data_IF_448761389544
#
_entry.id   IF_448761389544
#
_cell.length_a   1.000
_cell.length_b   1.000
_cell.length_c   1.000
_cell.angle_alpha   90.00
_cell.angle_beta   90.00
_cell.angle_gamma   90.00
#
_symmetry.space_group_name_H-M   'P 1'
#
loop_
_entity.id
_entity.type
_entity.pdbx_description
1 polymer ?
#
# COMPACT_ATOMS: atom_id res chain seq x y z
N UNK A 1 -12.06 -15.93 5.65
CA UNK A 1 -12.02 -15.06 6.67
C UNK A 1 -11.09 -14.11 6.95
N UNK A 2 -11.06 -12.92 6.64
CA UNK A 2 -10.32 -11.62 7.02
C UNK A 2 -9.89 -11.51 8.46
N UNK A 3 -8.35 -11.47 8.68
CA UNK A 3 -7.97 -11.06 9.87
C UNK A 3 -8.22 -9.72 10.65
N UNK A 4 -7.93 -9.35 11.88
CA UNK A 4 -8.66 -8.52 12.04
C UNK A 4 -7.78 -7.39 12.27
N UNK A 5 -6.58 -7.73 12.30
CA UNK A 5 -5.47 -6.78 12.38
C UNK A 5 -4.02 -7.45 11.37
N UNK A 6 -3.20 -6.80 10.72
CA UNK A 6 -2.42 -7.55 10.10
C UNK A 6 -1.33 -6.42 10.31
N UNK A 7 0.44 -6.75 10.64
CA UNK A 7 1.49 -6.27 10.72
C UNK A 7 2.25 -6.63 10.25
N UNK A 8 3.53 -5.77 10.17
CA UNK A 8 4.98 -6.11 9.73
C UNK A 8 5.47 -5.33 9.26
N UNK A 9 6.97 -5.89 8.24
CA UNK A 9 7.55 -4.85 7.55
C UNK A 9 7.91 -4.58 6.48
N UNK A 10 8.31 -4.11 5.57
CA UNK A 10 8.19 -3.75 4.41
C UNK A 10 9.47 -3.20 3.89
N UNK A 11 9.87 -3.74 2.53
CA UNK A 11 10.78 -3.00 2.07
C UNK A 11 10.53 -2.63 0.74
N UNK A 12 10.49 -1.34 0.04
CA UNK A 12 10.15 -0.73 -1.12
C UNK A 12 11.89 -0.04 -1.76
N UNK A 13 11.35 -0.90 -3.52
CA UNK A 13 12.30 -0.19 -4.31
C UNK A 13 11.67 0.19 -5.15
N UNK A 14 12.15 1.99 -5.76
CA UNK A 14 11.76 2.63 -5.95
C UNK A 14 12.53 2.58 -7.86
N UNK A 15 12.21 1.98 -8.80
CA UNK A 15 12.84 2.48 -10.06
C UNK A 15 12.43 3.39 -11.13
N UNK A 16 13.66 4.25 -10.95
CA UNK A 16 12.85 5.57 -11.30
C UNK A 16 13.78 5.41 -13.26
N UNK A 17 12.73 5.72 -13.77
CA UNK A 17 13.96 5.73 -15.68
C UNK A 17 14.97 5.95 -15.71
N UNK A 18 15.35 7.78 -14.80
CA UNK A 18 16.66 8.15 -15.01
C UNK A 18 17.55 7.81 -14.27
N UNK A 19 17.72 7.01 -13.26
CA UNK A 19 18.27 6.75 -12.03
C UNK A 19 18.73 4.68 -12.76
N UNK A 20 19.67 4.91 -12.50
CA UNK A 20 20.77 3.68 -12.65
C UNK A 20 20.33 2.51 -11.24
N UNK A 21 20.08 2.88 -10.40
CA UNK A 21 19.57 2.09 -9.05
C UNK A 21 18.51 2.44 -8.76
N UNK A 22 17.83 1.23 -7.74
CA UNK A 22 16.65 1.57 -7.19
C UNK A 22 17.07 2.91 -5.90
N UNK A 23 15.61 3.29 -5.58
CA UNK A 23 15.58 4.16 -4.37
C UNK A 23 14.92 3.00 -3.54
N UNK A 24 15.91 2.45 -2.17
CA UNK A 24 15.43 1.54 -1.04
C UNK A 24 14.92 2.29 0.12
N UNK A 25 13.36 2.08 0.50
CA UNK A 25 13.02 2.41 1.61
C UNK A 25 12.39 1.48 2.24
N UNK A 26 11.96 1.38 3.88
CA UNK A 26 12.21 0.31 4.79
C UNK A 26 11.11 0.78 5.96
N UNK A 27 10.50 -0.11 6.65
CA UNK A 27 9.38 0.63 7.27
C UNK A 27 8.76 -0.56 8.20
N UNK A 28 7.59 -0.32 8.97
CA UNK A 28 6.76 -1.24 9.61
C UNK A 28 5.01 -0.86 8.84
N UNK A 29 4.04 -1.48 9.07
CA UNK A 29 2.33 -1.26 8.52
C UNK A 29 2.24 -1.86 9.75
N UNK A 30 0.74 -1.37 9.91
CA UNK A 30 0.05 -2.30 10.86
C UNK A 30 -1.55 -1.77 10.06
N UNK A 31 -2.40 -2.49 10.12
CA UNK A 31 -3.61 -2.60 9.35
C UNK A 31 -4.66 -3.13 10.04
N UNK A 32 -5.44 -2.38 10.70
CA UNK A 32 -6.90 -2.98 11.65
C UNK A 32 -7.84 -2.80 10.78
N UNK A 33 -8.84 -3.55 10.97
CA UNK A 33 -10.00 -3.84 10.30
C UNK A 33 -10.98 -2.68 10.00
N UNK A 34 -11.68 -2.47 9.01
CA UNK A 34 -12.37 -1.47 8.81
C UNK A 34 -11.99 -0.05 9.76
N UNK A 35 -10.71 0.36 10.40
CA UNK A 35 -10.44 1.74 10.55
C UNK A 35 -9.58 1.88 10.07
N UNK A 36 -8.45 1.52 9.74
CA UNK A 36 -7.32 1.70 8.74
C UNK A 36 -6.44 1.17 9.00
N UNK A 37 -5.35 1.83 7.87
CA UNK A 37 -3.83 1.64 8.08
C UNK A 37 -2.37 2.50 8.64
N UNK A 38 -1.61 1.83 8.91
CA UNK A 38 -0.77 2.80 9.32
C UNK A 38 0.60 2.46 8.79
N UNK A 39 1.26 3.40 7.94
CA UNK A 39 2.27 3.24 7.35
C UNK A 39 3.48 4.40 8.14
N UNK A 40 4.41 3.23 8.48
CA UNK A 40 5.78 3.70 8.98
C UNK A 40 7.00 4.15 8.86
N UNK A 41 7.47 4.88 7.89
CA UNK A 41 8.43 5.05 7.24
C UNK A 41 9.60 4.71 8.09
N UNK A 42 11.13 4.10 7.79
CA UNK A 42 12.00 4.07 9.23
C UNK A 42 13.19 4.65 8.42
N UNK A 43 13.56 4.39 7.10
CA UNK A 43 14.81 4.57 6.27
C UNK A 43 14.11 4.78 4.74
N UNK A 44 15.03 6.05 4.23
CA UNK A 44 16.17 6.88 4.95
C UNK A 44 15.19 7.64 5.90
N UNK A 45 14.74 8.09 5.94
CA UNK A 45 13.78 9.15 6.72
C UNK A 45 12.32 8.41 7.60
N UNK A 46 12.76 8.93 8.72
CA UNK A 46 11.04 8.95 9.19
C UNK A 46 10.07 9.35 9.07
N UNK A 47 9.00 8.34 8.78
CA UNK A 47 7.54 9.53 8.24
C UNK A 47 6.70 8.49 8.63
N UNK A 48 5.31 9.41 8.90
CA UNK A 48 4.58 8.15 8.77
C UNK A 48 3.12 8.57 8.58
N UNK A 49 2.59 8.38 7.98
CA UNK A 49 1.12 8.11 7.24
C UNK A 49 0.26 7.21 7.54
N UNK A 50 -1.30 7.53 7.76
CA UNK A 50 -2.57 6.84 8.04
C UNK A 50 -3.35 7.22 7.17
N UNK A 51 -4.04 5.77 7.07
CA UNK A 51 -5.31 5.96 5.92
C UNK A 51 -6.57 5.55 6.21
N UNK A 52 -7.35 6.21 6.78
CA UNK A 52 -8.62 6.12 7.52
C UNK A 52 -9.54 6.17 6.59
N UNK A 53 -11.04 5.80 7.01
CA UNK A 53 -12.22 6.71 6.49
C UNK A 53 -12.22 8.33 6.41
N UNK A 54 -11.54 8.79 7.00
CA UNK A 54 -11.49 10.17 6.78
C UNK A 54 -10.43 10.90 5.90
N UNK A 55 -9.83 9.99 5.23
CA UNK A 55 -8.68 10.37 4.45
C UNK A 55 -7.31 10.04 4.91
N UNK A 56 -6.41 10.97 3.92
CA UNK A 56 -4.88 9.99 4.15
C UNK A 56 -4.06 11.53 5.55
N UNK A 57 -3.78 10.92 6.22
CA UNK A 57 -3.44 12.30 6.91
C UNK A 57 -1.46 11.54 7.42
N UNK A 58 -0.47 12.48 7.12
CA UNK A 58 0.81 12.50 8.03
C UNK A 58 1.19 13.38 9.76
N UNK A 59 2.27 12.30 9.83
CA UNK A 59 2.30 12.49 11.58
C UNK A 59 3.43 13.77 11.69
N UNK A 60 2.91 15.14 12.10
CA UNK A 60 4.01 16.00 12.46
C UNK A 60 5.09 15.93 13.47
N UNK A 61 4.61 14.91 14.15
CA UNK A 61 5.43 14.62 15.41
C UNK A 61 4.73 15.10 16.80
N UNK A 62 3.72 16.20 16.56
CA UNK A 62 2.59 15.67 17.53
C UNK A 62 1.42 15.67 17.39
N UNK A 63 0.48 15.85 16.19
CA UNK A 63 -0.97 15.45 15.78
C UNK A 63 -0.68 15.31 14.68
N UNK A 64 -1.90 14.76 13.64
CA UNK A 64 -1.70 14.05 12.08
C UNK A 64 -2.99 15.22 11.77
N UNK A 65 -1.90 15.39 10.35
CA UNK A 65 -2.48 16.95 9.54
C UNK A 65 -2.37 16.02 8.27
N UNK A 66 -3.51 16.67 7.65
CA UNK A 66 -3.77 16.06 6.36
C UNK A 66 -2.84 16.33 5.28
N UNK A 67 -2.65 15.26 5.01
CA UNK A 67 -1.10 15.62 3.23
C UNK A 67 -2.04 16.24 2.27
N UNK A 68 -0.62 17.26 1.58
CA UNK A 68 -1.44 18.08 1.54
C UNK A 68 -1.63 17.96 -0.21
N UNK A 69 -0.65 16.44 -1.09
CA UNK A 69 -0.94 16.76 -2.26
C UNK A 69 -1.70 15.93 -2.67
N UNK A 70 -2.68 16.57 -3.66
CA UNK A 70 -3.81 15.77 -4.05
C UNK A 70 -3.49 14.29 -4.98
N UNK A 71 -2.92 14.75 -6.48
CA UNK A 71 -2.19 14.33 -7.23
C UNK A 71 -1.14 12.98 -6.22
N UNK A 72 -0.46 13.02 -5.61
CA UNK A 72 0.50 11.85 -4.60
C UNK A 72 -0.69 11.30 -3.98
N UNK A 73 -1.37 11.85 -3.31
CA UNK A 73 -2.84 11.14 -2.47
C UNK A 73 -3.13 10.63 -3.03
N UNK A 74 -3.84 10.40 -4.48
CA UNK A 74 -4.73 9.22 -5.01
C UNK A 74 -3.41 8.11 -5.44
N UNK A 75 -2.33 8.13 -5.79
CA UNK A 75 -1.45 7.17 -6.19
C UNK A 75 -1.42 6.30 -4.79
N UNK A 76 -0.78 6.97 -3.69
CA UNK A 76 -0.78 6.37 -2.21
C UNK A 76 -2.36 5.99 -1.88
N UNK A 77 -3.47 6.65 -1.87
CA UNK A 77 -4.25 5.76 -1.52
C UNK A 77 -5.09 4.92 -2.29
N UNK A 78 -5.05 4.75 -3.60
CA UNK A 78 -5.05 3.41 -4.32
C UNK A 78 -4.24 2.21 -3.99
N UNK A 79 -3.11 2.66 -3.72
CA UNK A 79 -1.82 1.53 -3.08
C UNK A 79 -2.47 0.94 -1.94
N UNK A 80 -2.63 2.30 -0.57
CA UNK A 80 -3.41 1.78 0.74
C UNK A 80 -4.50 0.93 0.66
N UNK A 81 -5.41 1.59 -0.28
CA UNK A 81 -6.57 0.78 -0.50
C UNK A 81 -6.19 -1.04 -1.01
N UNK A 82 -5.14 -0.79 -1.59
CA UNK A 82 -5.48 -2.62 -1.94
C UNK A 82 -4.75 -3.31 -1.24
N UNK A 83 -4.05 -2.99 -0.41
CA UNK A 83 -3.36 -3.51 1.18
C UNK A 83 -4.68 -3.49 2.56
N UNK A 84 -5.62 -2.70 2.59
CA UNK A 84 -6.43 -2.89 3.55
C UNK A 84 -7.68 -3.71 2.84
N UNK A 85 -8.06 -4.40 1.80
CA UNK A 85 -8.71 -5.48 0.61
C UNK A 85 -9.91 -4.33 0.71
N UNK A 86 -9.55 -3.42 0.35
CA UNK A 86 -11.09 -2.58 -0.45
C UNK A 86 -10.80 -2.51 -1.48
N UNK A 87 -11.25 -3.74 -2.43
CA UNK A 87 -11.31 -3.13 -3.73
C UNK A 87 -12.05 -3.43 -4.47
N UNK A 88 -13.17 -2.89 -3.84
CA UNK A 88 -14.98 -2.99 -4.60
C UNK A 88 -14.64 -1.46 -5.36
N UNK A 89 -13.87 -0.76 -4.65
CA UNK A 89 -13.77 0.76 -5.42
C UNK A 89 -12.86 0.46 -6.92
N UNK A 90 -11.94 -0.47 -6.86
CA UNK A 90 -11.00 -0.85 -7.46
C UNK A 90 -11.77 -1.44 -9.29
N UNK A 91 -12.51 -1.73 -8.79
CA UNK A 91 -13.30 -2.85 -9.77
C UNK A 91 -13.93 -1.94 -10.96
N UNK A 92 -13.98 -0.52 -10.84
CA UNK A 92 -14.95 0.23 -11.47
C UNK A 92 -13.76 0.81 -12.55
N UNK A 93 -12.53 0.91 -12.28
CA UNK A 93 -11.21 1.51 -12.65
C UNK A 93 -10.65 0.31 -13.11
N UNK A 94 -10.30 -0.93 -12.95
CA UNK A 94 -9.42 -1.88 -12.97
C UNK A 94 -9.85 -3.11 -13.67
N UNK A 95 -9.58 -3.58 -14.71
CA UNK A 95 -9.68 -5.33 -15.16
C UNK A 95 -9.01 -6.15 -14.40
N UNK A 96 -9.49 -7.23 -13.39
CA UNK A 96 -8.77 -7.78 -12.74
C UNK A 96 -8.42 -9.17 -13.38
N UNK A 97 -7.31 -9.49 -13.21
CA UNK A 97 -6.90 -10.78 -13.80
C UNK A 97 -6.17 -12.05 -13.14
N UNK A 98 -6.50 -12.82 -12.28
CA UNK A 98 -6.63 -13.52 -11.13
C UNK A 98 -5.64 -15.14 -11.81
N UNK A 99 -4.68 -15.30 -11.16
CA UNK A 99 -3.87 -16.52 -11.49
C UNK A 99 -3.19 -17.42 -10.35
N UNK A 100 -3.50 -18.67 -10.70
CA UNK A 100 -2.31 -19.10 -9.33
C UNK A 100 -3.71 -19.60 -8.50
N UNK A 101 -3.10 -20.23 -7.35
CA UNK A 101 -4.01 -20.90 -6.01
C UNK A 101 -3.98 -20.16 -5.26
N UNK A 102 -4.79 -20.62 -3.76
CA UNK A 102 -4.80 -19.80 -2.44
C UNK A 102 -3.42 -20.04 -1.92
N UNK A 103 -2.50 -20.43 -2.52
CA UNK A 103 -1.12 -20.84 -1.31
C UNK A 103 0.30 -20.11 -2.51
N UNK A 104 -0.39 -19.58 -3.38
CA UNK A 104 0.52 -19.12 -4.72
C UNK A 104 -0.72 -18.30 -5.40
N UNK A 105 -0.51 -16.86 -5.27
CA UNK A 105 -1.63 -16.31 -6.56
C UNK A 105 -1.13 -15.20 -6.75
N UNK A 106 -1.21 -14.73 -7.88
CA UNK A 106 -1.51 -13.27 -8.55
C UNK A 106 -2.16 -12.84 -9.58
N UNK A 107 -2.30 -11.56 -9.18
CA UNK A 107 -3.37 -10.72 -9.14
C UNK A 107 -3.02 -9.67 -10.31
N UNK A 108 -3.32 -9.43 -11.54
CA UNK A 108 -3.35 -8.35 -12.29
C UNK A 108 -3.98 -7.42 -12.67
N UNK A 109 -3.69 -6.35 -12.31
CA UNK A 109 -5.15 -5.39 -12.20
C UNK A 109 -4.33 -3.95 -13.43
N UNK A 110 -5.26 -4.08 -14.58
CA UNK A 110 -5.10 -3.10 -15.79
C UNK A 110 -6.04 -2.02 -16.02
N UNK A 111 -5.47 -0.92 -15.69
CA UNK A 111 -6.35 0.12 -16.18
C UNK A 111 -7.42 0.61 -16.81
N UNK A 112 -9.02 0.23 -16.78
CA UNK A 112 -10.08 0.62 -17.47
C UNK A 112 -10.50 1.84 -17.87
N UNK A 113 -10.44 3.31 -16.92
CA UNK A 113 -10.60 4.21 -16.97
C UNK A 113 -9.71 5.23 -17.38
N UNK A 114 -9.69 6.28 -17.90
CA UNK A 114 -8.64 7.11 -18.90
C UNK A 114 -7.99 7.81 -17.71
N UNK A 115 -8.34 8.47 -16.42
CA UNK A 115 -7.63 8.64 -15.49
C UNK A 115 -6.53 7.62 -14.85
N UNK A 116 -6.71 6.47 -14.20
CA UNK A 116 -6.07 5.14 -14.24
C UNK A 116 -5.15 4.79 -15.31
N UNK A 117 -5.52 5.30 -16.80
CA UNK A 117 -4.57 4.86 -18.09
C UNK A 117 -3.51 5.56 -17.68
N UNK A 118 -3.68 6.75 -17.27
CA UNK A 118 -2.51 8.23 -17.56
C UNK A 118 -1.68 7.63 -16.01
N UNK A 119 -1.78 7.03 -14.96
CA UNK A 119 -0.98 6.75 -14.43
C UNK A 119 0.13 5.34 -13.85
N UNK A 120 -1.11 4.54 -14.89
CA UNK A 120 -0.39 3.33 -14.49
C UNK A 120 -0.47 2.28 -15.92
N UNK A 121 -0.02 1.42 -15.74
CA UNK A 121 0.06 0.36 -17.13
C UNK A 121 -0.21 -1.01 -16.61
N UNK A 122 -0.11 -1.38 -15.57
CA UNK A 122 -0.35 -2.33 -15.13
C UNK A 122 0.39 -2.43 -13.21
N UNK A 123 -0.76 -3.05 -12.18
CA UNK A 123 -0.54 -3.33 -10.87
C UNK A 123 -0.44 -4.69 -10.64
N UNK A 124 0.39 -5.04 -10.20
CA UNK A 124 0.31 -6.63 -9.84
C UNK A 124 0.77 -6.69 -8.22
N UNK A 125 -0.13 -7.83 -7.89
CA UNK A 125 -0.13 -8.13 -6.46
C UNK A 125 0.30 -9.65 -6.34
N UNK A 126 1.21 -9.77 -5.08
CA UNK A 126 1.06 -11.75 -5.53
C UNK A 126 0.95 -11.84 -3.82
N UNK A 127 0.33 -13.05 -3.09
CA UNK A 127 0.79 -13.34 -2.14
C UNK A 127 0.23 -14.72 -1.91
N UNK A 128 -0.22 -15.30 -1.08
CA UNK A 128 -0.57 -16.67 0.02
C UNK A 128 -1.92 -16.50 0.93
N UNK A 129 -1.76 -16.34 1.98
CA UNK A 129 -2.71 -15.84 2.87
C UNK A 129 -2.97 -14.44 2.99
N UNK A 130 -1.85 -13.65 2.65
CA UNK A 130 -1.77 -12.58 3.03
C UNK A 130 -1.01 -11.94 1.46
N UNK A 131 -0.67 -10.47 1.34
CA UNK A 131 -0.59 -9.92 0.02
C UNK A 131 1.25 -10.08 0.61
N UNK A 132 2.37 -10.09 -0.22
CA UNK A 132 3.63 -10.55 -0.10
C UNK A 132 4.05 -9.49 -0.92
N UNK A 133 3.51 -9.10 -2.30
CA UNK A 133 4.42 -8.37 -2.95
C UNK A 133 3.32 -7.51 -4.10
N UNK A 134 4.05 -6.29 -4.16
CA UNK A 134 3.43 -5.73 -5.03
C UNK A 134 4.13 -4.70 -6.00
N UNK A 135 3.36 -4.58 -6.74
CA UNK A 135 4.47 -3.52 -7.95
C UNK A 135 3.41 -2.90 -9.09
N UNK A 136 3.65 -1.54 -8.85
CA UNK A 136 3.38 -0.42 -9.63
C UNK A 136 3.93 -0.11 -10.28
N UNK A 137 3.38 -0.40 -12.05
CA UNK A 137 3.92 0.04 -12.82
C UNK A 137 3.35 1.61 -13.34
N UNK A 138 4.31 1.95 -13.31
CA UNK A 138 3.95 3.40 -14.14
C UNK A 138 3.92 3.55 -15.62
N UNK A 139 3.49 4.85 -15.96
CA UNK A 139 2.73 5.09 -17.34
C UNK A 139 4.09 5.13 -18.13
N UNK A 140 4.98 6.30 -16.92
CA UNK A 140 6.13 7.02 -17.60
C UNK A 140 7.12 6.67 -17.67
N UNK A 141 7.46 4.85 -17.16
CA UNK A 141 7.97 4.15 -16.81
C UNK A 141 8.95 3.32 -16.08
N UNK A 142 8.38 4.28 -15.04
CA UNK A 142 8.52 4.17 -13.24
C UNK A 142 8.08 2.96 -12.41
N UNK A 143 8.48 2.42 -11.99
CA UNK A 143 8.40 1.12 -11.03
C UNK A 143 8.75 1.40 -9.44
N UNK A 144 7.55 0.85 -8.97
CA UNK A 144 7.68 0.90 -7.03
C UNK A 144 7.01 -0.45 -7.45
N UNK A 145 8.21 -1.37 -6.48
CA UNK A 145 7.75 -2.51 -5.73
C UNK A 145 8.20 -2.85 -4.37
N UNK A 146 6.91 -2.91 -3.65
CA UNK A 146 6.60 -3.49 -2.26
C UNK A 146 6.98 -4.90 -1.82
N UNK A 147 7.96 -5.12 -1.33
CA UNK A 147 7.82 -6.83 -0.23
C UNK A 147 7.42 -6.05 0.98
N UNK A 148 6.29 -7.14 1.82
CA UNK A 148 5.48 -7.61 3.04
C UNK A 148 6.73 -8.57 3.64
N UNK A 149 7.25 -8.37 4.92
CA UNK A 149 7.97 -10.05 5.76
C UNK A 149 7.44 -9.68 7.11
N UNK A 150 7.87 -10.42 7.47
CA UNK A 150 7.33 -10.82 9.20
C UNK A 150 6.05 -10.49 9.40
N UNK A 151 5.23 -10.79 8.66
CA UNK A 151 3.51 -10.55 8.69
C UNK A 151 3.31 -11.61 10.08
N UNK A 152 2.51 -10.61 10.66
CA UNK A 152 1.53 -11.10 11.81
C UNK A 152 0.18 -10.97 11.77
N UNK A 153 -0.74 -11.31 12.06
CA UNK A 153 -2.09 -11.83 11.90
C UNK A 153 -2.60 -12.16 13.72
N UNK A 154 -3.57 -10.96 13.54
CA UNK A 154 -4.10 -10.58 15.21
C UNK A 154 -3.52 -10.43 16.11
N UNK A 155 -2.40 -9.88 15.98
CA UNK A 155 -1.60 -9.90 17.20
C UNK A 155 -1.58 -8.32 17.60
N UNK A 156 -1.21 -7.71 18.83
CA UNK A 156 -1.33 -6.77 19.74
C UNK A 156 -1.07 -5.98 18.99
N UNK A 157 -1.17 -4.78 18.88
CA UNK A 157 -0.92 -3.42 17.93
C UNK A 157 0.57 -2.62 19.05
N UNK A 158 1.20 -1.92 18.45
CA UNK A 158 2.16 -0.68 19.26
C UNK A 158 0.77 -0.06 19.80
N UNK A 159 1.44 0.43 21.16
CA UNK A 159 0.56 1.82 21.43
C UNK A 159 0.19 2.69 20.20
N UNK A 160 1.17 3.05 19.87
CA UNK A 160 1.09 4.11 18.77
C UNK A 160 -0.18 3.96 17.65
N UNK A 161 -0.05 2.67 16.95
CA UNK A 161 -0.66 1.99 15.77
C UNK A 161 -2.08 2.13 16.57
N UNK A 162 -2.39 2.19 17.85
CA UNK A 162 -3.64 1.90 18.25
C UNK A 162 -4.47 3.15 18.46
N UNK A 163 -3.54 3.90 19.07
CA UNK A 163 -3.91 5.74 18.79
C UNK A 163 -4.11 6.12 17.20
N UNK A 164 -3.40 5.42 16.86
CA UNK A 164 -3.51 6.14 15.50
C UNK A 164 -4.86 5.73 14.56
N UNK A 165 -5.17 4.52 14.74
CA UNK A 165 -6.09 3.59 13.62
C UNK A 165 -7.78 3.48 14.92
N UNK A 166 -7.48 3.54 16.27
CA UNK A 166 -8.33 3.12 17.59
C UNK A 166 -9.10 4.71 17.46
#
# INVERSE_FOLDING_TARGET
QQPQSVQGNFIQHRYLKALNKPIEMQGQFALLAQKGLLWQLEKPFNNQLRVTPNGIQQWNGSQWVNSGNVGQNEQIGLFLGLLSGNIDGLKSQFDFALSGNANQWQLTLTPNSLLMQQIFTTIEISGDQTVKKLTLNEKQGDRTQIEFKQIQLNQPLSQFARSALE
#
